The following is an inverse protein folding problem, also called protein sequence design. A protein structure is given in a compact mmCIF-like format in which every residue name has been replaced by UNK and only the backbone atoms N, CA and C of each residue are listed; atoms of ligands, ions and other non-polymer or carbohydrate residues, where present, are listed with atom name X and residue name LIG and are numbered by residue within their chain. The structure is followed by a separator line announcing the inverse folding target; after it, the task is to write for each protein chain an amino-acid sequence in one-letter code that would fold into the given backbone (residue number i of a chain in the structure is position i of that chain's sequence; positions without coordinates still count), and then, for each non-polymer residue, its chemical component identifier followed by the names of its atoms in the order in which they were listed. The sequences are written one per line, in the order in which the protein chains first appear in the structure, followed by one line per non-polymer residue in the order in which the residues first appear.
data_IF_477518208444
#
_entry.id   IF_477518208444
#
_cell.length_a   1.000
_cell.length_b   1.000
_cell.length_c   1.000
_cell.angle_alpha   90.00
_cell.angle_beta   90.00
_cell.angle_gamma   90.00
#
_symmetry.space_group_name_H-M   'P 1'
#
loop_
_entity.id
_entity.type
_entity.pdbx_description
1 polymer ?
#
# COMPACT_ATOMS: atom_id res chain seq x y z
N UNK A 1 48.89 23.70 12.43
CA UNK A 1 49.63 24.39 11.41
C UNK A 1 48.29 23.92 9.75
N UNK A 2 47.97 25.02 9.01
CA UNK A 2 47.08 24.79 8.16
C UNK A 2 47.10 24.36 6.89
N UNK A 3 46.73 23.34 6.00
CA UNK A 3 47.67 22.93 4.70
C UNK A 3 46.33 23.03 3.52
N UNK A 4 46.06 23.92 2.75
CA UNK A 4 45.19 24.57 2.18
C UNK A 4 44.17 23.43 1.14
N UNK A 5 43.15 24.22 0.89
CA UNK A 5 42.33 23.92 0.17
C UNK A 5 43.14 23.43 -1.47
N UNK A 6 41.95 22.43 -2.28
CA UNK A 6 41.81 22.62 -3.23
C UNK A 6 40.26 22.61 -3.46
N UNK A 7 39.49 23.51 -3.87
CA UNK A 7 38.14 24.09 -4.85
C UNK A 7 38.52 23.31 -6.14
N UNK A 8 37.44 22.18 -6.54
CA UNK A 8 36.78 22.46 -8.09
C UNK A 8 35.40 22.38 -7.99
N UNK A 9 35.23 24.17 -8.61
CA UNK A 9 33.94 24.53 -9.30
C UNK A 9 34.15 24.09 -10.73
N UNK A 10 32.40 24.18 -11.15
CA UNK A 10 32.30 23.64 -12.68
C UNK A 10 31.63 22.58 -13.22
N UNK A 11 30.52 22.48 -13.67
CA UNK A 11 29.62 23.37 -14.35
C UNK A 11 27.91 22.95 -14.04
N UNK A 12 26.94 23.89 -13.94
CA UNK A 12 25.32 23.70 -14.07
C UNK A 12 24.80 24.00 -15.37
N UNK A 13 24.12 23.43 -15.36
CA UNK A 13 23.16 23.07 -17.08
C UNK A 13 22.15 22.79 -16.29
N UNK A 14 20.81 23.49 -16.23
CA UNK A 14 19.93 23.96 -15.93
C UNK A 14 19.02 23.18 -17.10
N UNK A 15 17.97 22.60 -16.46
CA UNK A 15 16.19 23.10 -17.62
C UNK A 15 15.87 22.53 -16.20
N UNK A 16 14.80 23.97 -15.97
CA UNK A 16 13.71 24.41 -15.33
C UNK A 16 12.37 23.67 -15.79
N UNK A 17 11.05 23.46 -15.12
CA UNK A 17 9.74 23.48 -15.12
C UNK A 17 9.15 22.42 -14.93
N UNK A 18 8.28 22.09 -14.13
CA UNK A 18 7.67 22.78 -13.56
C UNK A 18 7.02 22.01 -12.35
N UNK A 19 6.91 23.16 -11.04
CA UNK A 19 6.76 22.63 -9.43
C UNK A 19 5.24 23.50 -9.98
N UNK A 20 4.27 22.64 -9.57
CA UNK A 20 2.78 22.83 -9.08
C UNK A 20 2.57 22.31 -7.90
N UNK A 21 2.53 23.05 -7.01
CA UNK A 21 2.16 23.17 -5.26
C UNK A 21 0.78 22.38 -5.67
N UNK A 22 0.18 21.68 -4.79
CA UNK A 22 -1.10 21.60 -4.00
C UNK A 22 -0.58 20.52 -2.43
N UNK A 23 -0.28 21.74 -2.17
CA UNK A 23 -0.21 21.00 -0.65
C UNK A 23 -1.76 21.19 0.00
N UNK A 24 -2.31 20.04 0.64
CA UNK A 24 -3.45 19.88 0.99
C UNK A 24 -3.15 19.74 2.80
N UNK A 25 -3.38 21.36 3.82
CA UNK A 25 -3.26 21.00 5.36
C UNK A 25 -4.62 20.16 5.81
N UNK A 26 -3.86 19.94 7.06
CA UNK A 26 -5.06 19.40 8.23
C UNK A 26 -5.89 20.22 8.37
N UNK A 27 -7.32 20.46 8.49
CA UNK A 27 -9.00 20.58 8.66
C UNK A 27 -8.80 20.55 10.34
N UNK A 28 -8.37 21.36 11.02
CA UNK A 28 -8.84 21.82 12.92
C UNK A 28 -9.83 21.70 12.60
N UNK A 29 -10.57 20.93 13.95
CA UNK A 29 -11.63 21.03 14.83
C UNK A 29 -11.38 20.74 16.15
N UNK A 30 -10.74 21.24 16.95
CA UNK A 30 -10.57 21.15 18.16
C UNK A 30 -10.98 23.26 18.43
N UNK A 31 -11.77 23.05 19.78
CA UNK A 31 -12.81 24.59 19.46
C UNK A 31 -11.77 25.78 20.11
N UNK A 32 -11.91 26.99 19.59
CA UNK A 32 -12.09 27.98 21.09
C UNK A 32 -11.76 28.12 21.88
N UNK A 33 -10.52 29.06 22.25
CA UNK A 33 -10.60 30.55 23.15
C UNK A 33 -9.34 30.87 23.34
N UNK A 34 -9.61 32.23 22.80
CA UNK A 34 -9.14 33.56 22.79
C UNK A 34 -7.63 33.61 22.92
N UNK A 35 -7.35 34.34 21.82
CA UNK A 35 -6.12 35.66 21.74
C UNK A 35 -4.98 35.75 21.83
N UNK A 36 -4.07 36.21 20.77
CA UNK A 36 -3.14 36.69 20.41
C UNK A 36 -1.56 36.40 20.16
N UNK A 37 -1.10 36.25 19.33
CA UNK A 37 0.04 36.74 18.99
C UNK A 37 1.74 36.44 19.67
N UNK A 38 2.32 35.65 19.69
CA UNK A 38 2.98 35.76 17.98
C UNK A 38 4.20 34.85 18.90
N UNK A 39 4.79 34.23 17.37
CA UNK A 39 5.96 33.70 17.12
C UNK A 39 7.11 32.52 18.18
N UNK A 40 6.27 31.26 18.08
CA UNK A 40 7.26 30.38 18.00
C UNK A 40 7.51 29.54 17.08
N UNK A 41 8.58 29.32 16.14
CA UNK A 41 8.34 28.47 15.00
C UNK A 41 8.46 27.42 15.73
N UNK A 42 7.93 26.08 15.41
CA UNK A 42 8.23 24.94 15.73
C UNK A 42 9.27 23.99 14.27
N UNK A 43 10.19 23.87 14.50
CA UNK A 43 10.81 23.01 14.01
C UNK A 43 10.68 21.98 13.36
N UNK A 44 10.01 21.94 12.44
CA UNK A 44 9.69 20.62 11.98
C UNK A 44 10.84 19.76 11.46
N UNK A 45 11.54 18.65 12.45
CA UNK A 45 12.32 17.81 11.81
C UNK A 45 11.81 16.78 10.72
N UNK A 46 11.83 16.86 9.71
CA UNK A 46 11.42 16.31 8.32
C UNK A 46 12.59 15.46 8.92
N UNK A 47 11.91 13.80 9.05
CA UNK A 47 12.48 12.76 9.11
C UNK A 47 11.75 12.10 7.82
N UNK A 48 12.75 12.59 6.25
CA UNK A 48 12.95 11.70 5.10
C UNK A 48 13.68 10.52 5.80
N UNK A 49 13.94 9.47 6.64
CA UNK A 49 14.19 8.10 6.30
C UNK A 49 14.00 7.36 4.71
N UNK A 50 14.85 7.61 4.52
CA UNK A 50 14.94 7.14 2.93
C UNK A 50 14.79 5.67 3.07
N UNK A 51 13.38 5.14 2.70
CA UNK A 51 13.37 4.10 2.26
C UNK A 51 14.04 3.71 1.56
N UNK A 52 15.58 2.79 1.90
CA UNK A 52 15.86 2.13 0.68
C UNK A 52 15.34 1.88 -0.55
N UNK A 53 14.71 2.25 -1.59
CA UNK A 53 14.41 1.81 -2.73
C UNK A 53 15.91 1.81 -3.03
N UNK A 54 16.64 0.36 -3.81
CA UNK A 54 17.31 0.55 -4.15
C UNK A 54 18.12 1.20 -5.26
N UNK A 55 18.41 2.65 -5.17
CA UNK A 55 19.17 3.09 -6.43
C UNK A 55 20.37 2.07 -6.72
N UNK A 56 19.69 1.45 -7.65
CA UNK A 56 20.64 0.24 -8.76
C UNK A 56 21.12 1.78 -9.44
N UNK A 57 22.33 1.90 -9.24
CA UNK A 57 23.06 2.63 -10.67
C UNK A 57 23.91 1.48 -11.39
N UNK A 58 22.81 0.60 -11.76
CA UNK A 58 23.26 -0.83 -12.67
C UNK A 58 23.77 -0.39 -13.66
N UNK A 59 25.24 -0.42 -14.21
CA UNK A 59 26.31 -0.56 -15.45
C UNK A 59 25.30 -1.09 -16.01
N UNK A 60 25.07 -0.55 -17.64
CA UNK A 60 23.83 -1.83 -18.39
C UNK A 60 23.57 -2.98 -18.10
N UNK A 61 23.42 -3.87 -17.42
CA UNK A 61 22.55 -4.67 -17.45
C UNK A 61 22.51 -5.42 -18.84
N UNK A 62 22.94 -6.20 -19.59
CA UNK A 62 22.49 -7.21 -20.63
C UNK A 62 21.28 -7.43 -20.28
N UNK A 63 20.04 -7.03 -21.10
CA UNK A 63 19.01 -7.61 -20.28
C UNK A 63 18.95 -9.12 -20.78
N UNK A 64 18.84 -10.40 -19.99
CA UNK A 64 19.05 -11.32 -20.59
C UNK A 64 17.56 -12.15 -21.40
N UNK A 65 16.51 -11.42 -21.13
CA UNK A 65 15.51 -11.58 -22.04
C UNK A 65 15.00 -10.32 -23.14
N UNK A 66 14.81 -10.80 -24.04
CA UNK A 66 14.37 -9.73 -25.06
C UNK A 66 13.14 -9.35 -24.46
N UNK A 67 13.33 -8.12 -23.74
CA UNK A 67 12.16 -7.13 -23.24
C UNK A 67 11.44 -6.88 -24.57
N UNK A 68 10.30 -6.99 -23.87
CA UNK A 68 8.83 -6.49 -24.28
C UNK A 68 7.95 -7.32 -25.09
N UNK A 69 8.05 -8.33 -25.77
CA UNK A 69 6.61 -9.09 -26.60
C UNK A 69 6.05 -8.99 -25.38
N UNK A 70 4.70 -8.31 -25.38
CA UNK A 70 3.69 -9.08 -24.86
C UNK A 70 3.20 -10.46 -25.16
N UNK A 71 3.03 -11.14 -24.59
CA UNK A 71 2.13 -12.37 -24.90
C UNK A 71 0.83 -12.38 -24.43
N UNK A 72 -0.03 -13.30 -24.89
CA UNK A 72 -1.63 -13.19 -24.23
C UNK A 72 -1.93 -14.64 -23.47
N UNK A 73 -2.11 -14.72 -22.39
CA UNK A 73 -2.41 -16.07 -22.21
C UNK A 73 -4.23 -16.55 -22.90
N UNK A 74 -4.40 -18.02 -22.34
CA UNK A 74 -5.84 -18.49 -23.26
C UNK A 74 -6.38 -19.11 -22.26
N UNK A 75 -7.07 -19.02 -22.15
CA UNK A 75 -8.12 -20.44 -20.91
C UNK A 75 -8.20 -21.48 -21.74
N UNK A 76 -8.88 -22.26 -21.24
CA UNK A 76 -9.21 -23.56 -21.40
C UNK A 76 -10.16 -23.61 -22.99
N UNK A 77 -11.18 -22.80 -22.72
CA UNK A 77 -11.74 -22.33 -24.51
C UNK A 77 -10.77 -21.55 -25.60
N UNK A 78 -9.89 -21.16 -25.59
CA UNK A 78 -9.03 -20.56 -26.32
C UNK A 78 -9.38 -19.21 -26.11
N UNK A 79 -9.59 -18.72 -25.37
CA UNK A 79 -10.21 -16.96 -25.11
C UNK A 79 -8.97 -16.22 -24.49
N UNK A 80 -8.55 -15.30 -25.61
CA UNK A 80 -7.69 -14.42 -24.96
C UNK A 80 -7.83 -13.35 -23.19
N UNK A 81 -7.57 -13.70 -22.47
CA UNK A 81 -7.89 -13.32 -21.27
C UNK A 81 -7.01 -12.00 -20.57
N UNK A 82 -5.62 -12.36 -20.45
CA UNK A 82 -5.02 -11.11 -20.12
C UNK A 82 -3.28 -10.99 -21.33
N UNK A 83 -2.58 -9.95 -20.89
CA UNK A 83 -1.31 -10.08 -21.26
C UNK A 83 -0.44 -10.04 -20.38
N UNK A 84 0.59 -10.21 -20.44
CA UNK A 84 1.92 -10.86 -19.91
C UNK A 84 2.92 -10.35 -20.16
N UNK A 85 4.16 -10.57 -19.24
CA UNK A 85 5.57 -10.46 -20.24
C UNK A 85 6.54 -11.05 -19.15
N UNK A 86 7.42 -11.53 -19.67
CA UNK A 86 8.63 -12.37 -18.85
C UNK A 86 9.99 -11.37 -18.10
N UNK A 87 9.85 -11.15 -16.69
CA UNK A 87 10.82 -9.66 -16.20
C UNK A 87 11.94 -9.76 -17.34
N UNK A 88 12.86 -8.71 -16.97
CA UNK A 88 14.29 -8.50 -17.17
C UNK A 88 15.35 -9.77 -16.78
N UNK A 89 14.97 -10.62 -15.95
CA UNK A 89 16.07 -11.64 -15.26
C UNK A 89 15.55 -12.88 -16.17
N UNK A 90 14.45 -12.88 -16.81
CA UNK A 90 13.89 -14.28 -17.40
C UNK A 90 13.12 -15.26 -16.62
N UNK A 91 12.68 -14.68 -15.37
CA UNK A 91 13.35 -15.90 -14.56
C UNK A 91 11.25 -15.27 -13.46
N UNK A 92 10.37 -14.75 -13.91
CA UNK A 92 8.79 -14.29 -13.62
C UNK A 92 7.89 -13.97 -14.44
N UNK A 93 7.06 -14.14 -14.16
CA UNK A 93 5.77 -13.19 -15.21
C UNK A 93 4.95 -12.27 -14.44
N UNK A 94 4.77 -11.54 -15.53
CA UNK A 94 4.42 -9.98 -14.94
C UNK A 94 2.32 -9.90 -15.37
N UNK A 95 1.92 -9.84 -14.95
CA UNK A 95 0.22 -9.55 -15.44
C UNK A 95 0.67 -8.18 -16.02
N UNK A 96 -0.01 -7.84 -17.31
CA UNK A 96 0.50 -6.34 -17.90
C UNK A 96 -1.40 -6.14 -18.09
N UNK A 97 -1.79 -6.42 -18.77
CA UNK A 97 -3.93 -5.97 -18.64
C UNK A 97 -4.46 -7.18 -19.19
N UNK A 98 -5.67 -7.24 -18.37
CA UNK A 98 -6.96 -7.46 -19.39
C UNK A 98 -7.11 -7.76 -20.28
N UNK A 99 -7.17 -8.36 -21.20
CA UNK A 99 -7.52 -8.06 -22.93
C UNK A 99 -9.33 -9.22 -23.53
N UNK A 100 -9.77 -9.86 -22.15
CA UNK A 100 -10.96 -10.44 -22.71
C UNK A 100 -11.94 -9.70 -23.24
N UNK A 101 -12.48 -10.12 -24.41
CA UNK A 101 -13.25 -9.25 -25.09
C UNK A 101 -15.25 -9.42 -24.22
N UNK A 102 -14.63 -10.56 -23.87
CA UNK A 102 -16.20 -10.93 -23.22
C UNK A 102 -16.13 -11.34 -21.70
N UNK A 103 -17.45 -11.51 -21.07
CA UNK A 103 -17.79 -11.14 -19.77
C UNK A 103 -16.89 -12.63 -19.29
N UNK A 104 -15.97 -12.87 -18.62
CA UNK A 104 -15.42 -14.00 -17.47
C UNK A 104 -16.05 -14.02 -16.15
N UNK A 105 -16.97 -14.98 -15.99
CA UNK A 105 -17.86 -14.88 -15.12
C UNK A 105 -16.47 -15.61 -13.79
N UNK A 106 -15.33 -16.40 -13.90
CA UNK A 106 -14.68 -17.05 -12.88
C UNK A 106 -13.32 -16.94 -13.58
N UNK A 107 -12.13 -16.32 -13.02
CA UNK A 107 -10.96 -16.48 -13.53
C UNK A 107 -10.19 -16.95 -12.42
N UNK A 108 -9.19 -17.91 -12.92
CA UNK A 108 -8.13 -18.56 -12.50
C UNK A 108 -6.55 -18.24 -13.03
N UNK A 109 -5.82 -17.58 -12.19
CA UNK A 109 -4.58 -17.25 -12.57
C UNK A 109 -3.92 -18.16 -12.64
N UNK A 110 -2.95 -19.32 -13.61
CA UNK A 110 -2.15 -20.25 -13.07
C UNK A 110 -0.87 -19.51 -12.76
N UNK A 111 -0.37 -20.77 -11.71
CA UNK A 111 0.56 -20.69 -10.94
C UNK A 111 1.67 -19.98 -11.88
N UNK A 112 1.59 -21.08 -13.28
CA UNK A 112 2.86 -20.45 -14.54
C UNK A 112 2.19 -20.97 -15.24
N UNK A 113 3.30 -20.06 -16.30
CA UNK A 113 3.34 -19.64 -18.31
C UNK A 113 4.35 -20.52 -18.39
N UNK A 114 4.43 -21.13 -19.14
CA UNK A 114 5.74 -21.97 -19.66
C UNK A 114 6.97 -22.04 -18.85
N UNK A 115 6.15 -22.73 -17.50
CA UNK A 115 7.42 -22.82 -16.33
C UNK A 115 8.04 -21.85 -15.41
N UNK A 116 7.12 -20.43 -16.30
CA UNK A 116 8.14 -19.65 -15.21
C UNK A 116 6.54 -19.20 -14.98
N UNK A 117 6.85 -18.70 -13.08
CA UNK A 117 6.26 -18.37 -12.25
C UNK A 117 5.46 -17.06 -11.88
N UNK A 118 3.99 -16.89 -12.20
CA UNK A 118 3.37 -15.77 -11.96
C UNK A 118 3.34 -14.91 -11.00
N UNK A 119 4.28 -13.46 -10.68
CA UNK A 119 4.56 -13.42 -9.54
C UNK A 119 4.26 -11.82 -9.12
N UNK A 120 3.56 -11.28 -10.22
CA UNK A 120 3.22 -9.90 -9.83
C UNK A 120 1.79 -9.76 -10.62
N UNK A 121 1.06 -8.66 -10.72
CA UNK A 121 -0.17 -7.83 -11.25
C UNK A 121 0.45 -6.28 -11.48
N UNK A 122 0.65 -6.05 -12.93
CA UNK A 122 0.73 -4.71 -12.77
C UNK A 122 -0.53 -3.55 -12.77
N UNK A 123 0.13 -2.08 -12.45
CA UNK A 123 -1.09 -1.05 -12.31
C UNK A 123 -2.01 -1.70 -13.34
N UNK A 124 -3.11 -1.44 -13.09
CA UNK A 124 -4.27 -1.35 -13.77
C UNK A 124 -5.11 -2.41 -14.25
N UNK A 125 -4.04 -3.54 -13.98
CA UNK A 125 -4.24 -4.36 -15.07
C UNK A 125 -5.71 -5.08 -15.44
N UNK A 126 -6.36 -5.22 -13.93
CA UNK A 126 -7.86 -5.81 -13.97
C UNK A 126 -8.30 -4.61 -13.43
N UNK A 127 -7.95 -3.25 -13.61
CA UNK A 127 -9.03 -1.87 -13.54
C UNK A 127 -10.14 -2.11 -14.17
N UNK A 128 -11.19 -1.89 -13.73
CA UNK A 128 -12.85 -2.16 -14.15
C UNK A 128 -13.53 -3.37 -14.87
N UNK A 129 -13.00 -4.18 -14.13
CA UNK A 129 -13.04 -5.73 -14.23
C UNK A 129 -14.19 -6.23 -13.51
N UNK A 130 -15.19 -6.61 -14.31
CA UNK A 130 -16.07 -7.56 -13.34
C UNK A 130 -15.98 -8.98 -13.31
N UNK A 131 -15.67 -9.81 -11.87
CA UNK A 131 -15.90 -10.88 -12.14
C UNK A 131 -17.08 -11.77 -11.54
N UNK A 132 -17.25 -12.75 -10.93
CA UNK A 132 -18.11 -13.18 -10.38
C UNK A 132 -17.11 -14.13 -9.40
N UNK A 133 -16.27 -14.58 -9.59
CA UNK A 133 -14.60 -15.03 -8.65
C UNK A 133 -13.47 -14.77 -9.35
N UNK A 134 -12.10 -14.53 -8.84
CA UNK A 134 -11.30 -14.44 -9.31
C UNK A 134 -10.04 -15.42 -8.05
N UNK A 135 -9.75 -15.98 -9.01
CA UNK A 135 -8.28 -16.86 -8.13
C UNK A 135 -7.04 -16.28 -8.43
N UNK A 136 -6.24 -15.94 -7.09
CA UNK A 136 -4.87 -15.41 -7.86
C UNK A 136 -3.66 -16.66 -6.83
N UNK A 137 -3.03 -17.01 -7.87
CA UNK A 137 -1.77 -17.87 -7.36
C UNK A 137 -1.05 -17.50 -6.35
N UNK A 138 -1.22 -18.08 -5.48
CA UNK A 138 0.01 -17.86 -4.60
C UNK A 138 1.64 -17.67 -4.39
N UNK A 139 1.71 -17.45 -5.70
CA UNK A 139 3.41 -17.17 -6.31
C UNK A 139 3.60 -15.78 -6.17
N UNK A 140 2.10 -15.01 -6.24
CA UNK A 140 1.91 -13.89 -6.51
C UNK A 140 2.77 -13.23 -5.53
N UNK A 141 3.42 -12.17 -5.55
CA UNK A 141 3.92 -11.06 -4.39
C UNK A 141 3.75 -9.44 -4.21
N UNK A 142 3.55 -8.98 -5.98
CA UNK A 142 3.02 -8.08 -6.42
C UNK A 142 1.68 -7.82 -6.50
N UNK A 143 0.84 -6.69 -5.78
CA UNK A 143 -0.32 -6.07 -7.11
C UNK A 143 0.13 -4.87 -6.76
N UNK A 144 0.09 -4.29 -8.15
CA UNK A 144 0.34 -2.89 -8.55
C UNK A 144 -0.79 -1.89 -7.87
N UNK A 145 -0.72 -0.74 -8.72
CA UNK A 145 -1.51 0.64 -8.41
C UNK A 145 -2.73 0.15 -9.30
N UNK A 146 -3.71 0.60 -8.63
CA UNK A 146 -5.12 0.72 -9.18
C UNK A 146 -5.24 -1.49 -9.44
N UNK A 147 -4.58 -1.58 -9.56
CA UNK A 147 -5.05 -2.86 -10.29
C UNK A 147 -5.80 -3.61 -10.22
N UNK A 148 -6.52 -3.52 -9.24
CA UNK A 148 -8.18 -3.99 -9.17
C UNK A 148 -9.12 -2.80 -8.66
N UNK A 149 -8.79 -1.46 -8.82
CA UNK A 149 -9.84 -0.39 -9.09
C UNK A 149 -10.76 -0.32 -10.11
N UNK A 150 -12.02 0.04 -9.25
CA UNK A 150 -13.52 -0.35 -9.77
C UNK A 150 -13.41 -1.74 -9.72
N UNK A 151 -13.16 -2.95 -9.84
CA UNK A 151 -13.25 -4.27 -10.02
C UNK A 151 -14.54 -4.97 -9.07
N UNK A 152 -15.86 -5.28 -9.43
CA UNK A 152 -16.25 -5.71 -8.68
C UNK A 152 -15.71 -7.28 -8.25
N UNK A 153 -15.70 -7.46 -7.33
CA UNK A 153 -15.08 -8.69 -6.24
C UNK A 153 -15.97 -9.23 -5.20
N UNK A 154 -16.71 -10.19 -5.00
CA UNK A 154 -17.35 -10.22 -4.22
C UNK A 154 -16.53 -11.41 -3.40
N UNK A 155 -15.97 -12.27 -3.57
CA UNK A 155 -14.43 -13.03 -2.82
C UNK A 155 -13.36 -12.83 -3.00
N UNK A 156 -12.38 -12.04 -1.72
CA UNK A 156 -11.01 -11.66 -2.50
C UNK A 156 -10.39 -13.02 -1.88
N UNK A 157 -9.78 -13.81 -1.93
CA UNK A 157 -8.57 -14.66 -1.42
C UNK A 157 -6.96 -14.01 -1.74
N UNK A 158 -6.29 -13.58 -0.97
CA UNK A 158 -5.04 -12.65 -1.37
C UNK A 158 -3.72 -14.10 -1.31
N UNK A 159 -2.82 -13.83 -2.32
CA UNK A 159 -2.05 -15.25 -2.08
C UNK A 159 -0.90 -15.12 -1.10
N UNK A 160 -1.24 -15.97 -0.48
CA UNK A 160 -0.33 -16.38 0.67
C UNK A 160 1.30 -15.92 0.54
N UNK A 161 2.24 -15.34 -0.61
CA UNK A 161 3.57 -14.60 -0.67
C UNK A 161 3.12 -13.41 -0.85
N UNK A 162 2.02 -12.78 -1.06
CA UNK A 162 2.48 -11.38 -1.12
C UNK A 162 2.72 -10.63 -0.52
N UNK A 163 3.18 -9.42 -0.39
CA UNK A 163 4.27 -8.76 0.10
C UNK A 163 3.85 -7.11 -0.18
N UNK A 164 3.55 -6.72 -1.46
CA UNK A 164 2.88 -5.72 -1.29
C UNK A 164 1.63 -5.29 -2.35
N UNK A 165 0.80 -4.64 -1.23
CA UNK A 165 -0.43 -4.24 -2.19
C UNK A 165 -0.65 -2.45 -2.16
N UNK A 166 -0.09 -2.29 -3.70
CA UNK A 166 -0.54 -0.39 -4.19
C UNK A 166 -1.19 -0.10 -3.79
N UNK A 167 -0.86 1.57 -4.22
CA UNK A 167 -1.71 2.84 -3.92
C UNK A 167 -3.30 2.11 -4.82
N UNK A 168 -4.23 2.28 -4.38
CA UNK A 168 -5.39 1.97 -5.06
C UNK A 168 -5.99 0.36 -5.34
N UNK A 169 -5.04 -0.18 -5.02
CA UNK A 169 -4.88 -1.40 -5.52
C UNK A 169 -6.40 -2.64 -5.84
N UNK A 170 -7.23 -2.08 -4.84
CA UNK A 170 -8.82 -2.59 -4.39
C UNK A 170 -9.72 -1.77 -4.10
N UNK A 171 -9.21 -0.37 -4.73
CA UNK A 171 -10.41 0.84 -4.54
C UNK A 171 -11.87 1.20 -5.13
N UNK A 172 -12.50 0.83 -4.79
CA UNK A 172 -13.59 0.75 -5.02
C UNK A 172 -14.12 -0.21 -5.33
N UNK A 173 -13.80 -1.75 -4.62
CA UNK A 173 -13.42 -2.85 -5.06
C UNK A 173 -15.23 -3.53 -5.27
N UNK A 174 -16.18 -2.68 -5.58
CA UNK A 174 -17.62 -2.64 -5.32
C UNK A 174 -18.68 -3.69 -4.59
N UNK A 175 -17.97 -5.01 -4.19
CA UNK A 175 -18.73 -5.96 -3.01
C UNK A 175 -17.79 -6.50 -2.18
N UNK A 176 -16.61 -5.85 -2.01
CA UNK A 176 -15.59 -6.54 -1.22
C UNK A 176 -16.09 -6.38 0.28
N UNK A 177 -16.94 -7.17 0.98
CA UNK A 177 -17.40 -7.37 2.21
C UNK A 177 -17.02 -8.43 3.39
N UNK A 178 -17.06 -8.09 4.42
CA UNK A 178 -16.95 -9.24 5.29
C UNK A 178 -15.51 -9.21 5.93
N UNK A 179 -14.69 -10.28 6.43
CA UNK A 179 -13.85 -10.41 7.14
C UNK A 179 -12.67 -10.64 5.48
N UNK A 180 -11.67 -9.83 6.04
CA UNK A 180 -9.91 -9.76 5.00
C UNK A 180 -9.07 -10.32 5.94
N UNK A 181 -8.15 -11.39 5.55
CA UNK A 181 -7.25 -11.49 6.30
C UNK A 181 -5.96 -11.72 5.61
N UNK A 182 -5.01 -10.61 6.14
CA UNK A 182 -3.80 -10.25 5.36
C UNK A 182 -2.91 -10.86 5.38
N UNK A 183 -2.33 -11.43 4.27
CA UNK A 183 -0.94 -12.98 4.55
C UNK A 183 -0.37 -12.28 5.50
N UNK A 184 0.72 -13.60 5.92
CA UNK A 184 1.73 -13.06 6.46
C UNK A 184 2.97 -12.94 6.25
N UNK A 185 3.19 -12.70 4.89
CA UNK A 185 3.97 -12.04 4.01
C UNK A 185 4.17 -10.38 3.82
N UNK A 186 3.00 -9.79 3.83
CA UNK A 186 2.48 -8.25 3.90
C UNK A 186 2.85 -7.66 4.38
N UNK A 187 3.75 -6.83 3.58
CA UNK A 187 5.00 -5.65 4.85
C UNK A 187 4.33 -4.19 4.28
N UNK A 188 3.30 -3.72 3.18
CA UNK A 188 2.85 -2.53 2.59
C UNK A 188 1.91 -3.05 2.28
N UNK A 189 0.59 -1.28 2.99
CA UNK A 189 -0.45 -1.62 2.21
C UNK A 189 -0.55 0.19 1.85
N UNK A 190 -0.57 0.10 0.59
CA UNK A 190 -0.79 1.35 -0.19
C UNK A 190 -1.97 2.63 -0.07
N UNK A 191 -1.73 4.01 -0.63
CA UNK A 191 -2.89 4.82 0.21
C UNK A 191 -3.76 4.34 -0.70
N UNK A 192 -5.05 4.82 0.00
CA UNK A 192 -6.26 3.89 -0.34
C UNK A 192 -6.54 2.71 -0.75
N UNK A 193 -5.97 2.07 -0.54
CA UNK A 193 -5.77 0.47 -1.46
C UNK A 193 -6.82 -0.56 -1.16
N UNK A 194 -7.54 0.07 0.15
CA UNK A 194 -8.75 -0.51 0.20
C UNK A 194 -10.11 0.35 0.20
N UNK A 195 -9.83 1.28 -0.15
CA UNK A 195 -11.00 3.16 0.27
C UNK A 195 -12.53 2.16 -0.78
N UNK A 196 -13.24 2.64 -0.21
CA UNK A 196 -14.85 2.59 -0.31
C UNK A 196 -15.15 1.09 -0.52
N UNK A 197 -14.42 0.38 0.12
CA UNK A 197 -14.85 -1.48 0.20
C UNK A 197 -15.99 -1.31 1.54
N UNK A 198 -16.54 -2.83 1.67
CA UNK A 198 -17.80 -3.08 2.51
C UNK A 198 -17.28 -4.01 3.83
N UNK A 199 -15.73 -3.97 4.08
CA UNK A 199 -15.26 -4.98 4.69
C UNK A 199 -15.88 -4.37 6.38
N UNK A 200 -16.57 -5.44 6.83
CA UNK A 200 -16.47 -5.20 8.29
C UNK A 200 -15.31 -5.76 9.53
N UNK A 201 -14.65 -6.70 8.68
CA UNK A 201 -13.26 -6.95 9.91
C UNK A 201 -12.13 -7.49 9.06
N UNK A 202 -10.64 -7.23 9.42
CA UNK A 202 -10.02 -7.16 9.26
C UNK A 202 -8.49 -8.04 9.99
N UNK A 203 -7.30 -8.63 9.41
CA UNK A 203 -6.48 -9.36 10.22
C UNK A 203 -5.67 -9.03 9.76
N UNK A 204 -4.70 -8.33 10.60
CA UNK A 204 -3.21 -8.23 10.03
C UNK A 204 -2.66 -8.50 10.36
N UNK A 205 -1.60 -9.01 9.46
CA UNK A 205 0.13 -10.16 9.76
C UNK A 205 0.81 -9.74 10.81
N UNK A 206 1.84 -10.32 11.85
CA UNK A 206 2.80 -10.12 12.07
C UNK A 206 3.81 -9.34 11.09
N UNK A 207 3.83 -9.17 10.07
CA UNK A 207 4.98 -8.69 9.69
C UNK A 207 4.80 -7.27 8.72
N UNK A 208 3.56 -6.60 9.07
CA UNK A 208 2.78 -5.74 8.58
C UNK A 208 3.80 -4.70 8.97
N UNK A 209 4.39 -3.49 8.34
CA UNK A 209 5.36 -2.73 8.38
C UNK A 209 4.60 -1.34 7.77
N UNK A 210 3.71 -0.81 6.72
CA UNK A 210 3.06 0.10 6.49
C UNK A 210 1.92 -0.18 6.44
N UNK A 211 0.82 0.38 7.31
CA UNK A 211 -0.88 1.15 6.51
C UNK A 211 -0.99 2.78 6.06
N UNK A 212 -0.67 2.95 4.43
CA UNK A 212 -0.77 4.02 4.00
C UNK A 212 -2.14 5.22 4.04
N UNK A 213 -2.03 6.54 3.75
CA UNK A 213 -2.99 7.52 4.05
C UNK A 213 -4.48 6.65 3.43
N UNK A 214 -5.64 6.73 4.34
CA UNK A 214 -6.81 6.17 4.19
C UNK A 214 -6.87 4.84 3.16
N UNK A 215 -6.21 4.45 3.57
CA UNK A 215 -5.77 2.75 3.28
C UNK A 215 -7.20 1.94 3.34
N UNK A 216 -7.87 2.30 4.28
CA UNK A 216 -9.73 1.78 4.31
C UNK A 216 -10.88 2.65 5.11
N UNK A 217 -10.02 3.74 4.17
CA UNK A 217 -11.10 4.76 4.18
C UNK A 217 -12.32 4.73 3.57
N UNK A 218 -13.74 4.99 3.96
CA UNK A 218 -15.34 4.15 3.94
C UNK A 218 -15.31 2.99 4.02
N UNK A 219 -14.14 1.68 5.03
CA UNK A 219 -14.59 1.00 4.99
C UNK A 219 -15.48 0.97 6.67
N UNK A 220 -16.73 0.47 6.94
CA UNK A 220 -17.24 0.46 8.25
C UNK A 220 -16.44 -0.78 9.32
N UNK A 221 -15.63 -0.78 9.38
CA UNK A 221 -14.93 -2.03 9.86
C UNK A 221 -14.82 -1.96 11.17
N UNK A 222 -15.84 -3.11 12.25
CA UNK A 222 -16.18 -3.31 13.26
C UNK A 222 -14.92 -4.03 13.96
N UNK A 223 -14.48 -4.72 13.31
CA UNK A 223 -12.85 -5.52 13.90
C UNK A 223 -11.99 -5.32 13.38
N UNK A 224 -10.71 -5.24 14.31
CA UNK A 224 -9.20 -4.78 13.47
C UNK A 224 -8.41 -5.61 14.53
N UNK A 225 -7.73 -6.45 13.74
CA UNK A 225 -6.96 -7.53 15.35
C UNK A 225 -5.16 -7.34 14.02
N UNK A 226 -4.31 -7.08 15.17
CA UNK A 226 -3.34 -7.08 14.76
C UNK A 226 -2.33 -8.68 15.28
N UNK A 227 -2.12 -9.39 14.50
CA UNK A 227 -1.56 -10.59 14.61
C UNK A 227 -0.19 -10.05 15.14
N UNK A 228 0.75 -10.54 16.38
CA UNK A 228 1.98 -10.34 17.14
C UNK A 228 1.72 -9.10 17.38
N UNK A 229 0.46 -8.61 18.28
CA UNK A 229 0.28 -7.07 18.57
C UNK A 229 1.05 -5.98 17.43
N UNK A 230 1.21 -6.39 16.20
CA UNK A 230 1.49 -5.48 15.72
C UNK A 230 2.95 -4.93 15.44
N UNK A 231 3.85 -5.69 16.65
CA UNK A 231 5.25 -5.14 16.64
C UNK A 231 6.03 -4.99 15.91
N UNK A 232 6.16 -5.19 14.40
CA UNK A 232 6.86 -4.41 13.53
C UNK A 232 5.98 -3.63 12.63
N UNK A 233 4.66 -3.01 12.95
CA UNK A 233 4.21 -1.66 12.42
C UNK A 233 4.78 -0.48 12.80
N UNK A 234 5.08 -0.02 12.24
CA UNK A 234 5.73 1.46 11.77
C UNK A 234 4.86 3.33 11.56
N UNK A 235 4.18 2.62 10.88
CA UNK A 235 3.15 3.69 10.35
C UNK A 235 1.60 3.07 9.87
N UNK A 236 0.13 3.89 10.81
CA UNK A 236 -0.48 3.98 10.27
C UNK A 236 -0.78 5.20 9.75
N UNK A 237 -1.40 5.98 8.43
CA UNK A 237 -1.37 6.81 7.97
C UNK A 237 -3.10 7.58 8.15
N UNK A 238 -2.55 8.99 7.80
CA UNK A 238 -3.86 9.75 7.98
C UNK A 238 -5.19 9.16 7.71
N UNK A 239 -6.15 9.39 8.19
CA UNK A 239 -7.64 8.64 7.79
C UNK A 239 -7.55 7.06 7.95
N UNK A 240 -6.56 6.18 7.36
CA UNK A 240 -6.45 4.98 7.36
C UNK A 240 -7.62 3.94 7.80
N UNK A 241 -8.37 4.28 8.93
CA UNK A 241 -9.36 3.56 9.37
C UNK A 241 -10.40 4.48 9.04
N UNK A 242 -10.58 5.75 8.77
CA UNK A 242 -11.65 6.69 9.17
C UNK A 242 -12.60 6.40 8.50
N UNK A 243 -14.30 6.25 9.78
CA UNK A 243 -15.78 5.96 9.31
C UNK A 243 -15.38 4.41 10.10
N UNK A 244 -14.40 3.33 10.28
CA UNK A 244 -14.54 2.03 11.51
C UNK A 244 -15.36 2.92 12.45
N UNK A 245 -16.20 1.40 13.01
CA UNK A 245 -16.88 1.20 13.59
C UNK A 245 -16.53 0.34 14.71
N UNK A 246 -15.10 0.54 15.01
CA UNK A 246 -14.43 -0.80 16.48
C UNK A 246 -15.07 0.01 17.71
N UNK A 247 -15.87 -0.96 18.07
CA UNK A 247 -15.44 -0.92 19.95
C UNK A 247 -14.75 -1.05 20.84
N UNK A 248 -13.41 -2.21 20.36
CA UNK A 248 -12.24 -2.33 21.03
C UNK A 248 -11.22 -1.32 20.44
N UNK A 249 -10.95 -0.12 20.95
CA UNK A 249 -9.83 0.37 20.38
C UNK A 249 -8.73 -0.23 20.89
N UNK A 250 -7.65 0.28 20.43
CA UNK A 250 -6.08 0.24 20.59
C UNK A 250 -5.52 0.85 21.18
N UNK A 251 -4.93 0.67 22.26
CA UNK A 251 -3.97 1.15 22.80
C UNK A 251 -2.49 1.75 21.76
N UNK A 252 -2.49 3.22 21.48
CA UNK A 252 -1.44 2.92 20.76
C UNK A 252 0.53 2.69 20.87
N UNK A 253 0.13 2.16 22.55
CA UNK A 253 1.44 1.86 23.29
C UNK A 253 1.60 0.56 22.98
N UNK A 254 0.56 -0.07 22.59
CA UNK A 254 0.73 -1.55 22.42
C UNK A 254 1.73 -2.02 21.02
N UNK A 255 2.10 -1.46 20.24
CA UNK A 255 2.78 -0.87 19.10
C UNK A 255 4.36 -0.68 19.38
N UNK A 256 4.32 -1.58 19.53
CA UNK A 256 6.49 -1.47 20.23
C UNK A 256 6.86 -0.36 19.05
N UNK A 257 6.69 -0.39 17.69
CA UNK A 257 7.41 0.30 16.76
C UNK A 257 6.68 1.36 16.36
N UNK A 258 5.85 1.66 16.55
CA UNK A 258 4.59 2.63 15.83
C UNK A 258 5.69 3.99 15.76
N UNK A 259 5.39 4.84 14.90
CA UNK A 259 6.14 5.96 14.76
C UNK A 259 5.55 7.25 14.05
N UNK A 260 4.71 6.60 13.72
CA UNK A 260 3.75 7.70 12.47
C UNK A 260 2.07 6.93 12.36
N UNK A 261 1.54 7.86 13.16
CA UNK A 261 0.15 7.53 13.71
C UNK A 261 -0.78 8.84 13.52
N UNK A 262 -2.24 8.39 13.20
CA UNK A 262 -3.02 9.56 13.46
C UNK A 262 -4.11 9.73 14.45
N UNK A 263 -4.20 10.58 15.93
CA UNK A 263 -4.42 10.78 16.87
C UNK A 263 -6.43 10.25 16.48
N UNK A 264 -6.82 10.85 15.40
CA UNK A 264 -8.12 10.74 15.39
C UNK A 264 -8.74 9.75 14.56
N UNK A 265 -7.46 8.25 14.59
CA UNK A 265 -8.05 7.08 13.93
C UNK A 265 -8.70 6.44 14.46
N UNK A 266 -10.05 6.19 14.54
CA UNK A 266 -10.74 5.52 15.36
C UNK A 266 -10.83 4.21 15.59
N UNK A 267 -9.65 3.69 15.20
CA UNK A 267 -9.03 2.15 16.02
C UNK A 267 -8.38 2.80 17.06
N UNK A 268 -7.60 3.31 17.25
CA UNK A 268 -6.47 4.20 18.23
C UNK A 268 -7.33 4.71 19.43
N UNK A 269 -6.70 4.98 20.59
CA UNK A 269 -6.81 5.47 21.76
C UNK A 269 -5.60 5.56 22.56
N UNK A 270 -5.40 6.71 23.32
CA UNK A 270 -4.28 7.37 23.74
C UNK A 270 -4.70 7.58 25.79
N UNK A 271 -4.63 5.95 26.60
CA UNK A 271 -4.67 6.32 27.77
C UNK A 271 -3.94 7.22 28.48
N UNK A 272 -4.36 8.28 29.03
CA UNK A 272 -3.56 9.79 29.73
C UNK A 272 -3.90 8.92 31.33
N UNK A 273 -4.80 8.16 31.89
CA UNK A 273 -4.91 7.94 33.27
C UNK A 273 -3.29 7.39 34.04
N UNK A 274 -2.40 6.84 32.73
CA UNK A 274 -0.98 5.98 33.91
C UNK A 274 -0.28 7.09 33.97
N UNK A 275 -0.81 8.58 33.88
CA UNK A 275 0.23 9.49 34.01
C UNK A 275 0.57 9.77 35.16
N UNK A 276 -0.35 9.70 35.79
CA UNK A 276 -0.67 10.32 37.30
C UNK A 276 -0.33 9.45 38.36
N UNK A 277 -0.09 8.19 38.08
CA UNK A 277 0.75 6.99 39.57
C UNK A 277 1.91 7.80 39.73
N UNK A 278 2.76 8.58 39.35
CA UNK A 278 3.99 9.70 39.80
C UNK A 278 3.87 10.02 40.65
N UNK A 279 3.28 10.86 40.94
CA UNK A 279 3.33 12.15 42.44
C UNK A 279 3.13 11.21 43.73
N UNK A 280 3.89 10.59 44.32
CA UNK A 280 3.71 10.18 45.57
C UNK A 280 4.75 11.09 46.27
N UNK A 281 3.44 11.64 47.44
CA UNK A 281 3.55 12.76 48.34
C UNK A 281 4.65 12.52 48.96
#
# INVERSE_FOLDING_TARGET
MKGNKKLKIALVLTSLISVSLTSFVAYQQFNNNNNNEKGKTIETTIFTENIDIPENTETTKEFKCPINDLETFKNADGIEVFSYYVNQDCDEIVIDSYVASDYIADLQIPEKIKDIEVTAIRDRAFANVTFKSIKLPDSIRYIGKEAFRESDIKELILPKNLEVIDNRAFQYANNLEGTLEIPENVRYIGQNAFQSNYLTNIIFPESLEVIEDGAFLYSELENVEFKGNGKNLKKIGVDAFSVAKVDNKIDVRAFENLEIYDFNNPILYFDEEILNEGVID
#
